data_IF_830969433182
#
_entry.id   IF_830969433182
#
_cell.length_a   1.000
_cell.length_b   1.000
_cell.length_c   1.000
_cell.angle_alpha   90.00
_cell.angle_beta   90.00
_cell.angle_gamma   90.00
#
_symmetry.space_group_name_H-M   'P 1'
#
loop_
_entity.id
_entity.type
_entity.pdbx_description
1 polymer ?
#
# COMPACT_ATOMS: atom_id res chain seq x y z
N UNK A 1 11.65 -12.14 -18.92
CA UNK A 1 11.28 -10.04 -19.00
C UNK A 1 11.48 -9.89 -20.22
N UNK A 2 10.49 -9.32 -21.09
CA UNK A 2 10.29 -9.13 -22.35
C UNK A 2 11.09 -7.70 -22.63
N UNK A 3 11.86 -7.63 -23.99
CA UNK A 3 13.03 -6.65 -23.73
C UNK A 3 12.39 -5.08 -23.74
N UNK A 4 10.65 -4.84 -24.37
CA UNK A 4 9.82 -3.76 -24.22
C UNK A 4 9.02 -3.98 -22.73
N UNK A 5 9.13 -4.77 -22.35
CA UNK A 5 8.49 -3.93 -20.73
C UNK A 5 9.27 -3.58 -20.11
N UNK A 6 10.13 -3.39 -19.56
CA UNK A 6 10.87 -2.08 -18.95
C UNK A 6 10.79 -0.39 -19.45
N UNK A 7 10.54 -0.53 -20.53
CA UNK A 7 9.91 1.09 -21.88
C UNK A 7 8.94 1.31 -21.05
N UNK A 8 8.16 0.40 -21.33
CA UNK A 8 6.12 -0.01 -21.19
C UNK A 8 5.60 0.93 -19.56
N UNK A 9 6.85 0.38 -18.49
CA UNK A 9 6.59 0.71 -17.32
C UNK A 9 7.28 1.69 -16.66
N UNK A 10 8.27 2.07 -17.43
CA UNK A 10 8.45 3.73 -17.26
C UNK A 10 7.59 4.89 -17.67
N UNK A 11 7.04 4.55 -18.71
CA UNK A 11 5.90 5.10 -19.58
C UNK A 11 4.76 5.60 -18.82
N UNK A 12 4.05 4.36 -18.37
CA UNK A 12 2.89 3.99 -17.40
C UNK A 12 3.24 4.67 -15.94
N UNK A 13 4.47 4.83 -15.44
CA UNK A 13 4.78 5.57 -14.08
C UNK A 13 4.45 7.14 -14.59
N UNK A 14 5.46 7.20 -15.89
CA UNK A 14 5.30 9.10 -16.06
C UNK A 14 3.62 9.42 -16.50
N UNK A 15 2.94 8.96 -16.84
CA UNK A 15 1.85 8.82 -17.68
C UNK A 15 0.34 9.67 -16.30
N UNK A 16 0.95 8.28 -15.18
CA UNK A 16 -0.34 8.15 -14.12
C UNK A 16 -0.79 9.50 -12.94
N UNK A 17 -1.39 9.54 -12.92
CA UNK A 17 -1.75 10.28 -12.09
C UNK A 17 -1.37 10.69 -10.81
N UNK A 18 -0.79 11.83 -10.28
CA UNK A 18 -0.03 12.05 -8.89
C UNK A 18 0.01 11.60 -7.75
N UNK A 19 -1.47 11.14 -7.45
CA UNK A 19 -2.09 10.81 -6.23
C UNK A 19 -1.18 9.19 -6.11
N UNK A 20 -1.50 8.34 -7.56
CA UNK A 20 -0.54 7.32 -7.99
C UNK A 20 0.72 7.32 -7.49
N UNK A 21 1.46 8.05 -8.36
CA UNK A 21 2.75 8.52 -7.66
C UNK A 21 3.45 8.61 -6.25
N UNK A 22 2.92 9.14 -6.00
CA UNK A 22 3.04 9.41 -4.66
C UNK A 22 2.56 8.77 -3.65
N UNK A 23 2.12 7.37 -4.36
CA UNK A 23 1.15 5.98 -2.90
C UNK A 23 2.53 6.05 -2.31
N UNK A 24 2.64 5.44 -0.66
CA UNK A 24 3.98 5.00 -0.01
C UNK A 24 3.99 3.49 -1.04
N UNK A 25 5.29 3.15 -0.81
CA UNK A 25 5.25 2.17 -1.24
C UNK A 25 6.00 0.98 -0.04
N UNK A 26 6.24 1.20 1.17
CA UNK A 26 6.52 0.45 2.37
C UNK A 26 5.54 1.16 3.80
N UNK A 27 4.80 0.18 4.70
CA UNK A 27 4.46 0.73 5.76
C UNK A 27 5.14 2.11 6.68
N UNK A 28 6.15 2.06 6.62
CA UNK A 28 6.52 3.01 7.11
C UNK A 28 6.59 4.73 6.85
N UNK A 29 6.54 4.49 5.46
CA UNK A 29 6.35 5.60 4.55
C UNK A 29 4.73 6.62 4.73
N UNK A 30 3.84 5.55 5.55
CA UNK A 30 2.14 5.61 5.41
C UNK A 30 2.60 6.52 6.80
N UNK A 31 1.59 8.14 5.85
CA UNK A 31 1.41 9.03 7.08
C UNK A 31 -0.18 9.32 7.39
N UNK A 32 0.26 9.17 8.53
CA UNK A 32 -0.90 9.33 9.88
C UNK A 32 -1.53 7.58 10.08
N UNK A 33 -2.24 8.16 10.82
CA UNK A 33 -3.36 6.21 11.66
C UNK A 33 -2.36 5.61 12.47
N UNK A 34 -1.05 5.78 13.11
CA UNK A 34 -0.30 5.42 14.10
C UNK A 34 -0.89 4.68 14.78
N UNK A 35 -1.46 5.02 15.39
CA UNK A 35 -2.88 4.43 16.67
C UNK A 35 -3.17 2.98 15.64
N UNK A 36 -3.01 2.55 14.88
CA UNK A 36 -4.16 1.59 14.11
C UNK A 36 -2.58 0.25 13.35
N UNK A 37 -1.75 1.62 12.28
CA UNK A 37 -0.68 0.65 11.74
C UNK A 37 0.98 1.28 12.37
N UNK A 38 0.78 1.93 13.22
CA UNK A 38 2.06 1.96 13.96
C UNK A 38 3.24 0.58 14.79
N UNK A 39 4.33 1.09 14.97
CA UNK A 39 5.03 0.00 15.13
C UNK A 39 4.34 -0.72 16.61
N UNK A 40 4.31 -2.19 16.47
CA UNK A 40 3.86 -2.86 17.13
C UNK A 40 2.55 -2.89 17.62
N UNK A 41 1.80 -2.34 16.41
CA UNK A 41 0.31 -2.28 16.48
C UNK A 41 -0.02 -3.73 16.46
N UNK A 42 -1.47 -4.07 16.60
CA UNK A 42 -2.52 -5.17 16.12
C UNK A 42 -2.25 -5.38 14.44
N UNK A 43 -2.70 -4.47 13.87
CA UNK A 43 -2.65 -4.37 12.41
C UNK A 43 -1.43 -4.49 11.69
N UNK A 44 -0.62 -3.82 12.11
CA UNK A 44 1.30 -3.88 11.63
C UNK A 44 1.21 -4.83 11.75
N UNK A 45 1.00 -5.87 13.03
CA UNK A 45 2.08 -7.14 13.45
C UNK A 45 1.10 -8.29 12.07
N UNK A 46 -0.13 -8.18 12.19
CA UNK A 46 -0.90 -8.97 11.19
C UNK A 46 -0.54 -8.96 9.68
N UNK A 47 -0.06 -8.20 10.00
CA UNK A 47 0.08 -7.62 7.89
C UNK A 47 1.99 -7.87 8.17
N UNK A 48 2.66 -7.76 8.82
CA UNK A 48 4.02 -8.62 8.64
C UNK A 48 3.87 -10.03 9.05
N UNK A 49 3.51 -10.55 10.01
CA UNK A 49 3.08 -11.93 9.91
C UNK A 49 2.61 -12.67 8.48
N UNK A 50 1.60 -11.89 7.90
CA UNK A 50 1.06 -12.58 7.00
C UNK A 50 -0.31 -13.37 7.74
N UNK A 51 -1.01 -12.92 8.25
CA UNK A 51 -2.09 -13.35 9.09
C UNK A 51 -2.93 -12.67 9.19
N UNK A 52 -3.29 -11.98 7.66
CA UNK A 52 -4.85 -11.20 7.64
C UNK A 52 -6.08 -12.17 7.47
N UNK A 53 -6.93 -11.32 8.18
CA UNK A 53 -8.60 -12.16 8.09
C UNK A 53 -8.80 -10.91 7.33
N UNK A 54 -10.34 -11.40 6.48
CA UNK A 54 -10.86 -10.45 5.97
C UNK A 54 -11.38 -9.09 6.49
N UNK A 55 -11.14 -7.88 5.60
CA UNK A 55 -11.04 -6.71 6.34
C UNK A 55 -11.91 -5.41 5.74
N UNK A 56 -12.64 -4.32 6.49
CA UNK A 56 -13.39 -3.31 5.67
C UNK A 56 -12.76 -2.24 6.20
N UNK A 57 -12.38 -1.38 4.99
CA UNK A 57 -11.81 -0.21 5.45
C UNK A 57 -12.82 1.13 5.74
N UNK A 58 -13.03 1.60 6.69
CA UNK A 58 -13.90 3.06 6.66
C UNK A 58 -13.57 4.03 7.21
N UNK A 59 -13.65 5.25 6.38
CA UNK A 59 -13.51 6.70 7.46
C UNK A 59 -13.57 7.98 5.73
N UNK A 60 -13.49 8.81 6.51
CA UNK A 60 -13.60 9.76 4.86
C UNK A 60 -12.72 9.57 3.85
N UNK A 61 -12.93 10.93 2.86
CA UNK A 61 -12.38 10.44 1.33
C UNK A 61 -10.71 10.81 2.06
N UNK A 62 -10.12 10.59 0.98
CA UNK A 62 -8.60 10.90 1.06
C UNK A 62 -7.89 10.09 2.05
N UNK A 63 -8.49 9.42 3.07
CA UNK A 63 -7.62 8.62 4.49
C UNK A 63 -6.55 7.85 4.54
N UNK A 64 -6.46 7.29 3.22
CA UNK A 64 -5.11 6.47 2.68
C UNK A 64 -6.23 5.23 2.69
N UNK A 65 -7.26 5.19 2.76
CA UNK A 65 -7.70 3.24 2.56
C UNK A 65 -7.03 2.82 1.59
N UNK A 66 -7.49 3.33 0.65
CA UNK A 66 -7.03 2.23 -0.98
C UNK A 66 -5.77 2.23 -0.71
N UNK A 67 -4.92 2.97 -0.04
CA UNK A 67 -3.29 3.10 -0.23
C UNK A 67 -2.85 2.14 0.79
N UNK A 68 -3.36 1.96 1.89
CA UNK A 68 -3.27 0.88 2.83
C UNK A 68 -3.38 -0.37 2.29
N UNK A 69 -4.97 -0.53 1.27
CA UNK A 69 -4.79 -2.19 0.97
C UNK A 69 -3.76 -2.24 -0.13
N UNK A 70 -3.47 -1.33 -0.97
CA UNK A 70 -2.34 -1.63 -2.03
C UNK A 70 -0.76 -2.39 -1.12
N UNK A 71 -0.47 -1.34 -0.17
CA UNK A 71 0.26 -1.62 0.60
C UNK A 71 0.33 -3.22 1.51
N UNK A 72 -1.10 -3.58 2.11
CA UNK A 72 -0.93 -4.72 2.47
C UNK A 72 -0.95 -5.81 1.60
N UNK A 73 -1.57 -5.77 0.49
CA UNK A 73 -1.74 -6.76 -0.86
C UNK A 73 0.25 -7.02 -1.01
N UNK A 74 1.08 -5.81 -1.00
CA UNK A 74 2.37 -6.20 -1.19
C UNK A 74 2.79 -6.31 -0.30
N UNK A 75 2.38 -6.61 1.03
CA UNK A 75 3.31 -7.56 2.04
C UNK A 75 2.87 -9.02 2.23
N UNK A 76 1.63 -9.30 1.71
CA UNK A 76 0.91 -10.50 1.68
C UNK A 76 1.14 -11.70 0.23
N UNK A 77 1.30 -12.63 0.53
CA UNK A 77 2.03 -13.69 -0.23
C UNK A 77 1.05 -14.60 -1.25
N UNK A 78 -0.62 -14.69 -0.83
CA UNK A 78 -1.46 -15.11 -1.58
C UNK A 78 -1.12 -15.09 -2.82
#
# INVERSE_FOLDING_TARGET
>A
MDLFSSARETQRRKEAPLATRMRPEELDEFVGQQEIIGPNRLLRRAIEADRLTSMIFFGPPGTGKTTLAFLIAKYTKA
#
